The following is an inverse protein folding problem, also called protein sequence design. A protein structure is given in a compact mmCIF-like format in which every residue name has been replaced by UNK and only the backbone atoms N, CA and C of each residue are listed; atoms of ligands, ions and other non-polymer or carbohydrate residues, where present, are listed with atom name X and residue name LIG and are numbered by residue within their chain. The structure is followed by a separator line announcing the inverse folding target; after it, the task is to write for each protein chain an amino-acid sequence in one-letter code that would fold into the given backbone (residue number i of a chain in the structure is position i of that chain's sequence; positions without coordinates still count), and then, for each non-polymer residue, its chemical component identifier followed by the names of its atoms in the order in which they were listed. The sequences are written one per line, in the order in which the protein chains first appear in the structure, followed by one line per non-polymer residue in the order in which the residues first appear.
data_IF_946210449960
#
_entry.id   IF_946210449960
#
_cell.length_a   1.000
_cell.length_b   1.000
_cell.length_c   1.000
_cell.angle_alpha   90.00
_cell.angle_beta   90.00
_cell.angle_gamma   90.00
#
_symmetry.space_group_name_H-M   'P 1'
#
loop_
_entity.id
_entity.type
_entity.pdbx_description
1 polymer ?
#
# COMPACT_ATOMS: atom_id res chain seq x y z
N UNK A 1 -4.70 -22.89 19.20
CA UNK A 1 -4.70 -22.38 18.12
C UNK A 1 -3.17 -22.52 17.64
N UNK A 2 -2.94 -22.30 16.28
CA UNK A 2 -1.50 -22.25 16.14
C UNK A 2 -0.91 -21.10 15.74
N UNK A 3 -1.63 -20.13 15.56
CA UNK A 3 -1.29 -18.16 14.87
C UNK A 3 -1.56 -17.92 16.61
N UNK A 4 -0.62 -17.07 16.70
CA UNK A 4 -0.86 -16.10 17.48
C UNK A 4 -0.71 -14.80 17.35
N UNK A 5 0.20 -14.28 16.09
CA UNK A 5 0.27 -13.31 15.62
C UNK A 5 -0.36 -13.33 14.32
N UNK A 6 -0.94 -12.30 13.02
CA UNK A 6 -1.20 -12.00 12.33
C UNK A 6 -0.53 -10.26 11.70
N UNK A 7 0.02 -10.28 10.91
CA UNK A 7 0.84 -9.54 9.98
C UNK A 7 -0.53 -9.05 8.82
N UNK A 8 -1.01 -7.87 8.71
CA UNK A 8 -1.95 -7.66 7.67
C UNK A 8 -1.74 -6.50 6.76
N UNK A 9 -1.30 -6.72 5.52
CA UNK A 9 -1.11 -5.31 4.52
C UNK A 9 -2.31 -4.38 4.84
N UNK A 10 -2.02 -3.37 4.51
CA UNK A 10 -2.99 -2.15 4.30
C UNK A 10 -3.30 -1.18 3.14
N UNK A 11 -2.98 -1.56 1.79
CA UNK A 11 -3.44 -0.92 0.99
C UNK A 11 -3.97 -2.15 0.14
N UNK A 12 -5.01 -1.94 -0.36
CA UNK A 12 -5.35 -2.95 -1.25
C UNK A 12 -6.22 -4.23 -0.38
N UNK A 13 -5.50 -4.15 0.77
CA UNK A 13 -5.96 -5.39 1.62
C UNK A 13 -7.13 -5.24 2.81
N UNK A 14 -6.76 -3.66 3.07
CA UNK A 14 -8.07 -3.47 4.53
C UNK A 14 -8.39 -2.06 3.78
N UNK A 15 -8.01 -1.02 3.46
CA UNK A 15 -7.72 0.13 2.93
C UNK A 15 -7.98 0.19 1.20
N UNK A 16 -8.88 0.52 0.51
CA UNK A 16 -9.43 0.61 -0.93
C UNK A 16 -8.63 1.54 -1.36
N UNK A 17 -7.32 1.18 -1.69
CA UNK A 17 -6.35 2.17 -2.38
C UNK A 17 -6.70 2.53 -3.70
N UNK A 18 -7.03 1.65 -4.73
CA UNK A 18 -7.78 2.03 -5.80
C UNK A 18 -8.30 3.01 -5.79
N UNK A 19 -9.57 2.96 -5.51
CA UNK A 19 -10.89 3.69 -5.74
C UNK A 19 -10.62 4.92 -4.54
N UNK A 20 -9.79 4.98 -3.56
CA UNK A 20 -9.54 6.28 -2.92
C UNK A 20 -8.65 7.30 -3.31
N UNK A 21 -7.33 6.05 -4.15
CA UNK A 21 -6.65 7.32 -5.04
C UNK A 21 -7.28 7.96 -6.21
N UNK A 22 -8.46 7.08 -7.02
CA UNK A 22 -8.30 7.54 -8.00
C UNK A 22 -9.40 8.72 -7.74
N UNK A 23 -10.38 8.69 -6.80
CA UNK A 23 -11.03 9.71 -6.00
C UNK A 23 -10.80 11.27 -5.91
N UNK A 24 -9.15 10.83 -5.22
CA UNK A 24 -8.18 12.08 -5.23
C UNK A 24 -7.66 12.66 -6.52
N UNK A 25 -7.69 12.08 -7.64
CA UNK A 25 -6.98 12.00 -8.42
C UNK A 25 -7.88 12.89 -9.61
N UNK A 26 -9.57 12.57 -9.44
CA UNK A 26 -10.59 13.04 -9.79
C UNK A 26 -10.47 14.78 -9.07
N UNK A 27 -10.71 14.56 -8.25
CA UNK A 27 -10.61 16.12 -7.54
C UNK A 27 -9.25 16.83 -8.18
N UNK A 28 -7.76 16.28 -8.26
CA UNK A 28 -6.82 17.43 -8.63
C UNK A 28 -7.32 17.73 -10.00
N UNK A 29 -7.73 16.24 -10.95
CA UNK A 29 -7.96 17.06 -12.30
C UNK A 29 -8.55 18.16 -12.80
N UNK A 30 -9.74 18.01 -11.73
CA UNK A 30 -10.58 19.22 -11.26
C UNK A 30 -10.03 20.28 -11.11
N UNK A 31 -9.28 20.48 -9.63
CA UNK A 31 -9.24 21.66 -9.14
C UNK A 31 -7.50 22.21 -10.06
N UNK A 32 -6.96 21.68 -10.79
CA UNK A 32 -5.60 21.98 -11.62
C UNK A 32 -6.16 22.27 -12.67
N UNK A 33 -7.41 22.47 -13.58
CA UNK A 33 -7.92 22.33 -14.39
C UNK A 33 -7.16 21.29 -15.35
N UNK A 34 -6.85 20.26 -15.04
CA UNK A 34 -6.13 19.08 -16.08
C UNK A 34 -7.14 18.88 -17.19
N UNK A 35 -8.07 19.19 -17.45
CA UNK A 35 -9.52 19.26 -18.81
C UNK A 35 -8.91 20.47 -20.16
N UNK A 36 -8.21 20.69 -19.55
CA UNK A 36 -7.12 21.87 -20.43
C UNK A 36 -6.60 21.22 -21.83
N UNK A 37 -6.10 19.83 -20.91
CA UNK A 37 -5.04 18.79 -21.69
C UNK A 37 -5.02 17.43 -21.86
N UNK A 38 -6.00 17.19 -20.75
CA UNK A 38 -6.56 15.97 -21.19
C UNK A 38 -8.07 15.69 -21.63
N UNK A 39 -8.47 14.87 -22.82
CA UNK A 39 -9.74 15.19 -23.34
C UNK A 39 -10.85 14.88 -22.08
N UNK A 40 -10.58 14.01 -20.73
CA UNK A 40 -11.27 13.53 -19.84
C UNK A 40 -10.71 13.19 -18.98
N UNK A 41 -10.61 12.69 -17.47
CA UNK A 41 -10.21 12.22 -16.35
C UNK A 41 -10.03 10.87 -16.52
N UNK A 42 -10.62 9.65 -17.40
CA UNK A 42 -10.35 8.52 -17.80
C UNK A 42 -9.13 8.22 -18.49
N UNK A 43 -9.10 9.12 -19.71
CA UNK A 43 -7.14 10.02 -20.28
C UNK A 43 -6.09 9.98 -19.60
N UNK A 44 -6.87 10.65 -18.13
CA UNK A 44 -5.83 11.49 -17.52
C UNK A 44 -5.41 9.98 -16.65
N UNK A 45 -6.38 9.23 -16.42
CA UNK A 45 -6.25 8.00 -15.24
C UNK A 45 -5.32 7.15 -15.48
N UNK A 46 -5.04 6.51 -17.36
CA UNK A 46 -5.10 5.95 -17.58
C UNK A 46 -3.35 5.62 -18.32
N UNK A 47 -3.09 7.26 -18.05
CA UNK A 47 -1.89 7.49 -18.52
C UNK A 47 -1.10 7.26 -17.24
N UNK A 48 -1.68 7.99 -16.11
CA UNK A 48 -1.25 8.26 -14.84
C UNK A 48 -0.71 7.00 -13.84
N UNK A 49 -1.87 5.61 -14.18
CA UNK A 49 -1.96 4.99 -13.11
C UNK A 49 -1.14 4.08 -13.54
N UNK A 50 -0.77 3.39 -14.82
CA UNK A 50 -0.01 1.93 -14.89
C UNK A 50 1.68 2.86 -15.06
N UNK A 51 2.06 3.90 -15.10
CA UNK A 51 3.41 4.84 -14.76
C UNK A 51 3.26 4.91 -13.49
N UNK A 52 2.33 4.89 -12.18
CA UNK A 52 2.77 5.12 -10.65
C UNK A 52 2.70 3.93 -10.26
N UNK A 53 2.28 2.76 -10.72
CA UNK A 53 2.17 1.38 -10.93
C UNK A 53 3.59 1.10 -11.06
N UNK A 54 4.36 1.28 -11.89
CA UNK A 54 5.49 0.90 -12.36
C UNK A 54 6.56 1.61 -11.89
N UNK A 55 6.43 2.74 -11.15
CA UNK A 55 7.43 3.55 -10.44
C UNK A 55 7.41 2.62 -8.92
N UNK A 56 6.26 2.08 -8.50
CA UNK A 56 5.90 1.44 -7.36
C UNK A 56 6.92 0.34 -6.91
N UNK A 57 6.91 -0.44 -8.35
CA UNK A 57 7.50 -1.63 -8.57
C UNK A 57 9.10 -1.11 -8.50
N UNK A 58 9.65 -0.59 -9.51
CA UNK A 58 10.94 0.35 -9.26
C UNK A 58 11.40 0.54 -7.42
N UNK A 59 10.29 0.79 -6.89
CA UNK A 59 11.08 1.35 -5.45
C UNK A 59 11.40 -0.11 -5.19
N UNK A 60 10.44 -0.71 -4.98
CA UNK A 60 10.22 -2.25 -4.25
C UNK A 60 11.73 -2.74 -4.66
N UNK A 61 12.03 -2.66 -6.02
CA UNK A 61 13.16 -3.29 -6.35
C UNK A 61 14.48 -2.69 -5.75
N UNK A 62 14.15 -1.74 -5.34
CA UNK A 62 15.51 -0.39 -4.69
C UNK A 62 15.98 0.11 -6.44
N UNK A 63 15.58 -0.11 -7.11
CA UNK A 63 16.22 0.75 -8.62
C UNK A 63 15.95 2.06 -8.90
N UNK A 64 14.99 2.80 -7.59
CA UNK A 64 14.71 3.82 -7.96
C UNK A 64 14.75 4.15 -6.16
N UNK A 65 15.05 5.70 -5.36
CA UNK A 65 14.51 5.93 -4.62
C UNK A 65 13.02 6.43 -4.36
N UNK A 66 12.83 6.84 -2.96
CA UNK A 66 11.72 7.77 -2.78
C UNK A 66 11.33 9.26 -3.11
N UNK A 67 13.02 9.34 -3.20
CA UNK A 67 12.36 10.85 -4.17
C UNK A 67 11.95 11.19 -5.30
N UNK A 68 12.33 9.68 -6.22
CA UNK A 68 12.17 9.92 -7.83
C UNK A 68 10.87 9.40 -7.86
N UNK A 69 10.45 8.25 -7.48
CA UNK A 69 8.86 8.07 -6.89
C UNK A 69 8.14 8.96 -6.91
N UNK A 70 8.38 9.86 -5.59
CA UNK A 70 7.69 10.92 -5.30
C UNK A 70 7.31 12.50 -6.46
N UNK A 71 8.45 12.43 -7.01
CA UNK A 71 8.72 13.80 -8.33
C UNK A 71 8.00 12.83 -9.84
N UNK A 72 8.87 11.85 -9.84
CA UNK A 72 7.93 11.52 -11.30
C UNK A 72 6.86 11.37 -11.85
N UNK A 73 6.24 10.69 -10.75
CA UNK A 73 4.88 10.54 -10.69
C UNK A 73 4.11 11.24 -11.07
N UNK A 74 4.17 12.70 -10.48
CA UNK A 74 3.32 13.48 -11.19
C UNK A 74 4.00 14.49 -12.46
N UNK A 75 5.51 14.47 -12.20
CA UNK A 75 6.09 15.17 -13.66
C UNK A 75 5.52 14.12 -14.78
N UNK A 76 5.49 12.95 -14.77
CA UNK A 76 5.35 12.30 -16.24
C UNK A 76 3.97 12.44 -16.80
N UNK A 77 2.66 13.34 -16.12
CA UNK A 77 1.77 13.62 -16.66
C UNK A 77 1.71 15.08 -16.63
N UNK A 78 2.49 15.76 -16.09
CA UNK A 78 2.63 17.70 -15.99
C UNK A 78 3.35 17.66 -17.23
N UNK A 79 4.34 17.14 -17.73
CA UNK A 79 5.85 17.57 -18.47
C UNK A 79 4.93 17.79 -20.11
N UNK A 80 3.67 16.78 -20.37
CA UNK A 80 3.15 17.36 -21.48
C UNK A 80 2.52 18.46 -21.81
N UNK A 81 2.15 19.19 -20.14
CA UNK A 81 1.20 20.57 -20.32
C UNK A 81 2.29 21.56 -20.10
N UNK A 82 3.39 21.36 -20.54
CA UNK A 82 4.84 22.08 -20.16
C UNK A 82 5.13 22.74 -18.31
N UNK A 83 4.98 21.71 -17.71
CA UNK A 83 5.04 21.71 -15.99
C UNK A 83 6.09 20.90 -15.67
N UNK A 84 7.40 21.71 -15.65
CA UNK A 84 8.34 20.67 -15.55
C UNK A 84 9.17 21.04 -13.80
N UNK A 85 9.04 22.73 -13.45
CA UNK A 85 9.92 23.29 -12.45
C UNK A 85 9.20 22.16 -11.00
N UNK A 86 10.09 21.83 -10.66
CA UNK A 86 9.73 20.97 -9.60
C UNK A 86 9.50 21.24 -8.35
N UNK A 87 9.26 22.32 -8.07
CA UNK A 87 8.14 22.98 -7.01
C UNK A 87 6.55 22.53 -6.88
N UNK A 88 6.29 22.62 -8.53
CA UNK A 88 4.78 23.19 -8.92
C UNK A 88 4.79 21.24 -8.86
N UNK A 89 5.44 20.42 -9.48
CA UNK A 89 5.27 18.88 -9.43
C UNK A 89 5.01 18.49 -8.16
N UNK A 90 6.04 18.93 -6.96
CA UNK A 90 5.88 18.33 -5.66
C UNK A 90 4.91 19.32 -4.78
N UNK A 91 4.35 20.57 -5.22
CA UNK A 91 3.14 20.54 -4.57
C UNK A 91 2.17 19.90 -5.19
N UNK A 92 1.62 19.92 -6.16
CA UNK A 92 1.04 18.60 -6.94
C UNK A 92 0.97 17.34 -5.74
N UNK A 93 2.14 16.74 -6.21
CA UNK A 93 2.28 15.29 -5.50
C UNK A 93 1.95 15.66 -3.43
N UNK A 94 1.86 16.64 -2.64
CA UNK A 94 1.88 16.84 -1.29
C UNK A 94 0.24 16.91 -1.33
N UNK A 95 -0.18 17.90 -2.16
CA UNK A 95 -1.69 17.99 -2.32
C UNK A 95 -2.59 16.98 -2.64
N UNK A 96 -2.11 15.66 -3.84
CA UNK A 96 -2.43 14.65 -3.47
C UNK A 96 -2.53 13.69 -1.93
N UNK A 97 -1.29 13.79 -2.05
CA UNK A 97 -1.09 12.49 -0.48
C UNK A 97 -1.82 13.61 0.60
N UNK A 98 -2.06 14.90 0.90
CA UNK A 98 -3.27 15.17 2.15
C UNK A 98 -4.26 14.91 1.71
N UNK A 99 -4.68 14.80 0.10
CA UNK A 99 -6.19 14.30 0.18
C UNK A 99 -6.49 12.84 0.14
N UNK A 100 -5.66 11.79 -0.07
CA UNK A 100 -5.33 10.43 -0.10
C UNK A 100 -5.43 9.88 1.54
N UNK A 101 -5.06 11.12 2.29
CA UNK A 101 -5.65 10.36 3.64
C UNK A 101 -6.04 10.75 4.48
N UNK A 102 -7.61 11.87 4.05
CA UNK A 102 -8.97 11.85 4.30
C UNK A 102 -9.75 10.94 3.86
N UNK A 103 -9.04 10.49 2.99
CA UNK A 103 -10.05 8.85 2.25
C UNK A 103 -10.14 8.03 3.52
N UNK A 104 -11.48 7.37 3.49
CA UNK A 104 -11.63 6.40 4.23
C UNK A 104 -12.26 5.26 4.05
N UNK A 105 -12.59 5.26 2.40
CA UNK A 105 -12.89 3.75 2.09
C UNK A 105 -12.60 2.08 1.62
N UNK A 106 -13.01 1.13 2.72
CA UNK A 106 -11.95 0.13 3.19
C UNK A 106 -12.62 -0.47 2.08
N UNK A 107 -11.45 -1.94 2.05
CA UNK A 107 -11.38 -3.39 1.14
C UNK A 107 -13.13 -3.67 1.79
N UNK A 108 -13.97 -3.98 0.65
CA UNK A 108 -15.50 -4.87 1.60
C UNK A 108 -15.01 -6.25 2.52
N UNK A 109 -15.65 -6.12 3.60
CA UNK A 109 -15.26 -7.40 4.55
C UNK A 109 -14.05 -7.01 5.36
N UNK A 110 -13.48 -5.86 5.08
CA UNK A 110 -12.47 -5.57 6.31
C UNK A 110 -12.41 -5.41 7.91
N UNK A 111 -13.36 -4.52 7.92
CA UNK A 111 -14.16 -4.66 9.51
C UNK A 111 -14.15 -5.94 10.32
N UNK A 112 -15.15 -6.57 9.34
CA UNK A 112 -16.00 -7.83 9.67
C UNK A 112 -14.40 -9.19 10.08
N UNK A 113 -13.40 -8.92 9.17
CA UNK A 113 -12.20 -9.50 9.55
C UNK A 113 -11.70 -9.65 10.50
N UNK A 114 -11.19 -8.08 11.35
CA UNK A 114 -10.96 -7.24 12.00
C UNK A 114 -11.23 -7.49 13.16
N UNK A 115 -13.16 -7.39 13.29
CA UNK A 115 -13.58 -8.03 14.46
C UNK A 115 -13.87 -9.20 14.45
N UNK A 116 -13.61 -10.35 13.56
CA UNK A 116 -13.46 -11.77 13.96
C UNK A 116 -12.10 -12.34 14.27
N UNK A 117 -10.88 -11.69 13.99
CA UNK A 117 -9.40 -11.86 14.41
C UNK A 117 -9.25 -11.39 15.44
N UNK A 118 -9.68 -10.14 16.07
CA UNK A 118 -9.13 -9.40 17.45
C UNK A 118 -8.92 -9.91 18.27
N UNK A 119 -10.18 -11.05 19.05
CA UNK A 119 -10.17 -11.60 20.04
C UNK A 119 -9.65 -12.73 20.22
N UNK A 120 -8.87 -12.99 19.37
CA UNK A 120 -7.71 -14.49 19.33
C UNK A 120 -6.51 -14.35 18.83
N UNK A 121 -6.24 -12.81 18.76
CA UNK A 121 -4.73 -12.71 18.02
C UNK A 121 -4.53 -11.84 17.96
N UNK A 122 -2.90 -11.03 18.52
CA UNK A 122 -1.98 -9.80 18.21
C UNK A 122 -2.61 -9.26 16.55
N UNK A 123 -2.84 -8.60 16.29
CA UNK A 123 -2.79 -7.79 14.82
C UNK A 123 -1.86 -6.70 14.51
N UNK A 124 -1.31 -6.88 13.81
CA UNK A 124 0.00 -5.89 13.29
C UNK A 124 -0.19 -5.63 11.74
N UNK A 125 0.06 -4.44 11.11
CA UNK A 125 0.40 -3.66 9.64
C UNK A 125 1.30 -4.59 9.99
N UNK A 126 1.54 -4.12 8.51
CA UNK A 126 3.37 -4.36 8.51
C UNK A 126 3.02 -4.41 6.38
N UNK A 127 3.36 -2.55 5.89
CA UNK A 127 3.40 -2.32 4.61
C UNK A 127 4.64 -1.31 4.08
N UNK A 128 4.59 -1.53 3.00
CA UNK A 128 5.69 -0.54 2.20
C UNK A 128 5.49 0.76 2.23
N UNK A 129 4.26 1.66 2.55
CA UNK A 129 3.76 2.84 2.12
C UNK A 129 4.62 3.82 3.10
N UNK A 130 4.10 4.98 2.82
CA UNK A 130 5.38 6.14 3.58
C UNK A 130 4.40 6.65 5.04
N UNK A 131 5.36 6.58 6.01
CA UNK A 131 4.89 6.22 7.23
C UNK A 131 3.90 7.76 8.00
N UNK A 132 4.11 8.98 7.54
CA UNK A 132 2.99 9.99 7.59
C UNK A 132 1.53 9.88 6.25
N UNK A 133 1.90 9.01 5.59
CA UNK A 133 0.47 8.55 4.87
C UNK A 133 -0.36 7.09 5.70
N UNK A 134 0.27 6.49 5.88
CA UNK A 134 -0.15 5.22 6.37
C UNK A 134 -1.03 5.83 7.39
N UNK A 135 -0.06 6.70 9.24
CA UNK A 135 -0.61 6.79 10.36
C UNK A 135 -1.81 7.66 10.21
N UNK A 136 -2.09 8.34 9.32
CA UNK A 136 -3.13 9.28 8.94
C UNK A 136 -4.25 8.04 8.16
N UNK A 137 -3.80 7.32 7.45
CA UNK A 137 -4.95 6.40 6.68
C UNK A 137 -5.47 5.64 7.67
N UNK A 138 -4.27 4.92 8.26
CA UNK A 138 -5.18 4.15 9.49
C UNK A 138 -6.08 4.94 10.36
N UNK A 139 -5.71 5.87 11.40
CA UNK A 139 -6.35 6.90 12.10
C UNK A 139 -7.81 7.58 11.07
N UNK A 140 -7.58 7.63 10.12
CA UNK A 140 -8.76 8.27 9.72
C UNK A 140 -9.85 7.42 9.36
N UNK A 141 -9.61 6.18 8.79
CA UNK A 141 -10.40 5.27 8.52
C UNK A 141 -11.43 4.25 9.76
N UNK A 142 -10.78 4.70 11.32
CA UNK A 142 -11.05 3.98 12.04
C UNK A 142 -10.32 2.79 12.47
N UNK A 143 -9.38 2.25 11.80
CA UNK A 143 -8.58 1.11 12.07
C UNK A 143 -7.64 1.02 12.86
N UNK A 144 -7.06 2.17 13.70
CA UNK A 144 -5.67 2.26 14.75
C UNK A 144 -6.48 1.07 15.70
N UNK A 145 -7.65 1.21 16.44
CA UNK A 145 -7.84 0.85 17.51
C UNK A 145 -7.43 -1.19 17.49
N UNK A 146 -7.94 -1.32 16.16
CA UNK A 146 -7.82 -3.08 16.01
C UNK A 146 -6.06 -3.84 16.14
N UNK A 147 -5.15 -2.23 15.74
CA UNK A 147 -3.65 -3.13 16.05
C UNK A 147 -2.71 -2.65 16.76
N UNK A 148 -2.12 -3.67 17.74
CA UNK A 148 -0.77 -3.20 18.70
C UNK A 148 0.01 -2.50 18.03
N UNK A 149 0.31 -2.28 16.79
CA UNK A 149 1.67 -1.76 16.31
C UNK A 149 1.53 -1.41 14.51
N UNK A 150 2.12 -0.70 14.05
CA UNK A 150 2.42 -0.71 12.81
C UNK A 150 4.02 -0.83 12.31
N UNK A 151 4.29 -1.34 11.39
CA UNK A 151 5.52 -1.46 11.32
C UNK A 151 6.13 -1.49 9.61
N UNK A 152 6.65 -0.76 9.07
CA UNK A 152 6.80 0.05 7.93
C UNK A 152 8.13 -0.27 7.07
N UNK A 153 7.98 -0.09 6.35
CA UNK A 153 9.25 -0.56 5.50
C UNK A 153 10.48 0.57 5.64
N UNK A 154 10.18 1.36 5.91
CA UNK A 154 10.97 2.92 5.87
C UNK A 154 11.53 2.52 7.92
N UNK A 155 11.13 1.73 8.55
CA UNK A 155 11.71 1.75 10.13
C UNK A 155 12.89 0.38 9.53
N UNK A 156 12.58 -0.45 8.74
CA UNK A 156 13.78 -1.47 8.50
C UNK A 156 14.56 -0.77 7.61
N UNK A 157 14.50 -0.01 7.11
CA UNK A 157 14.89 0.07 5.45
C UNK A 157 15.58 -0.72 4.18
N UNK A 158 14.09 -1.70 4.58
CA UNK A 158 14.17 -2.88 3.68
C UNK A 158 12.51 -2.62 3.54
N UNK A 159 12.21 -3.41 2.03
CA UNK A 159 10.97 -3.32 1.67
C UNK A 159 10.15 -4.51 1.41
N UNK A 160 9.08 -5.25 1.83
CA UNK A 160 8.21 -6.60 1.23
C UNK A 160 8.81 -6.73 -0.33
N UNK A 161 8.99 -7.38 -1.05
CA UNK A 161 9.52 -8.95 -0.71
C UNK A 161 10.29 -8.97 0.56
N UNK A 162 12.04 -8.53 0.68
CA UNK A 162 12.73 -8.69 1.18
C UNK A 162 12.35 -9.46 2.47
N UNK A 163 13.50 -10.62 3.08
CA UNK A 163 13.01 -11.30 3.83
C UNK A 163 13.35 -10.44 5.36
N UNK A 164 14.49 -9.22 5.32
CA UNK A 164 14.40 -8.38 6.42
C UNK A 164 13.36 -7.86 6.98
N UNK A 165 12.30 -7.76 6.27
CA UNK A 165 11.50 -6.82 7.02
C UNK A 165 10.09 -7.73 7.71
N UNK A 166 10.07 -9.06 6.90
CA UNK A 166 9.33 -10.05 8.00
C UNK A 166 10.43 -10.29 8.86
N UNK A 167 11.52 -10.67 9.12
CA UNK A 167 12.61 -10.40 10.29
C UNK A 167 12.52 -9.62 11.11
N UNK A 168 12.62 -8.41 10.88
CA UNK A 168 12.49 -6.77 11.69
C UNK A 168 10.77 -7.06 12.10
N UNK A 169 9.71 -7.17 11.59
CA UNK A 169 8.39 -7.35 11.94
C UNK A 169 8.22 -8.30 13.13
N UNK A 170 8.67 -9.42 12.92
CA UNK A 170 8.86 -10.15 14.52
C UNK A 170 9.70 -10.01 15.65
N UNK A 171 10.67 -9.92 15.04
CA UNK A 171 11.47 -8.99 16.44
C UNK A 171 10.69 -8.42 17.14
N UNK A 172 10.49 -6.90 16.28
CA UNK A 172 9.36 -5.75 16.87
C UNK A 172 8.23 -5.81 17.48
N UNK A 173 7.61 -7.17 17.36
CA UNK A 173 6.81 -7.10 17.67
C UNK A 173 6.45 -8.73 19.30
N UNK A 174 7.40 -8.97 19.26
CA UNK A 174 7.88 -10.34 19.80
C UNK A 174 7.13 -11.32 19.71
N UNK A 175 7.18 -11.56 18.27
CA UNK A 175 6.33 -12.81 17.73
C UNK A 175 7.69 -14.18 17.00
N UNK A 176 6.88 -14.85 16.75
CA UNK A 176 7.48 -16.43 16.94
C UNK A 176 7.19 -16.68 15.36
N UNK A 177 7.65 -16.92 14.31
CA UNK A 177 7.66 -17.53 12.78
C UNK A 177 6.45 -18.34 12.85
N UNK A 178 6.79 -19.49 13.91
CA UNK A 178 5.69 -20.72 13.40
C UNK A 178 4.13 -20.14 14.13
N UNK A 179 4.06 -19.31 14.51
CA UNK A 179 2.73 -18.90 15.61
C UNK A 179 2.63 -17.78 14.44
N UNK A 180 3.23 -17.58 13.17
CA UNK A 180 2.83 -15.85 12.63
C UNK A 180 1.99 -16.18 11.06
N UNK A 181 1.15 -15.45 10.93
CA UNK A 181 0.68 -15.22 9.60
C UNK A 181 0.70 -14.01 9.11
N UNK A 182 0.78 -14.14 7.73
CA UNK A 182 0.34 -12.41 6.82
C UNK A 182 -0.82 -12.81 6.34
N UNK A 183 -1.45 -11.74 5.94
CA UNK A 183 -2.77 -11.53 5.02
C UNK A 183 -2.25 -10.04 4.23
N UNK A 184 -2.26 -10.28 2.83
CA UNK A 184 -2.52 -9.26 2.39
C UNK A 184 -3.08 -9.75 0.44
N UNK A 185 -2.72 -8.37 -0.12
CA UNK A 185 -3.24 -9.07 -1.74
C UNK A 185 -2.16 -8.89 -2.47
N UNK A 186 -1.19 -8.56 -2.47
CA UNK A 186 0.30 -8.53 -3.02
C UNK A 186 0.57 -9.42 -3.28
N UNK A 187 0.57 -10.68 -4.40
CA UNK A 187 1.41 -11.90 -4.86
C UNK A 187 2.82 -11.84 -4.79
N UNK A 188 3.26 -11.00 -4.46
CA UNK A 188 5.06 -10.57 -4.69
C UNK A 188 5.91 -10.23 -3.38
N UNK A 189 4.83 -8.84 -2.74
CA UNK A 189 5.08 -8.08 -2.04
C UNK A 189 4.86 -8.95 -0.38
N UNK A 190 3.12 -9.48 -0.34
CA UNK A 190 3.04 -10.32 0.86
C UNK A 190 3.24 -11.78 0.69
N UNK A 191 2.36 -12.69 -0.66
CA UNK A 191 2.82 -13.65 -0.34
C UNK A 191 3.93 -14.54 -0.60
N UNK A 192 4.40 -14.11 -1.24
CA UNK A 192 6.21 -14.47 -1.75
C UNK A 192 7.34 -13.90 -0.72
N UNK A 193 7.21 -13.07 -0.19
CA UNK A 193 7.50 -12.27 0.61
C UNK A 193 7.50 -13.22 2.24
N UNK A 194 6.62 -13.43 2.70
CA UNK A 194 5.98 -14.22 3.71
C UNK A 194 6.49 -16.23 3.48
N UNK A 195 6.14 -16.33 2.15
CA UNK A 195 6.85 -17.93 2.23
C UNK A 195 8.38 -18.07 2.06
N UNK A 196 9.11 -16.85 1.48
CA UNK A 196 10.43 -17.09 1.26
C UNK A 196 10.84 -16.75 2.75
N UNK A 197 9.87 -16.58 3.77
CA UNK A 197 10.48 -15.94 4.88
C UNK A 197 9.55 -16.82 6.22
N UNK A 198 9.25 -18.08 5.48
CA UNK A 198 9.01 -19.26 6.44
C UNK A 198 7.81 -18.61 7.26
N UNK A 199 6.71 -18.09 6.63
CA UNK A 199 5.76 -17.44 7.61
C UNK A 199 4.54 -17.48 6.95
N UNK A 200 3.59 -18.42 7.67
CA UNK A 200 2.16 -18.72 6.49
C UNK A 200 1.61 -17.56 5.97
N UNK A 201 0.70 -17.60 4.87
CA UNK A 201 0.14 -16.97 4.11
C UNK A 201 -1.47 -17.35 3.66
N UNK A 202 -2.15 -16.16 3.72
CA UNK A 202 -3.42 -16.13 3.29
C UNK A 202 -3.33 -14.73 2.15
N UNK A 203 -4.05 -15.13 1.09
CA UNK A 203 -3.93 -13.97 0.03
C UNK A 203 -5.31 -13.86 -0.29
N UNK A 204 -5.31 -12.81 -0.22
CA UNK A 204 -6.41 -12.02 -0.90
C UNK A 204 -6.46 -11.60 -1.79
N UNK A 205 -7.15 -12.30 -3.05
CA UNK A 205 -7.66 -12.59 -4.39
C UNK A 205 -9.10 -12.75 -4.63
N UNK A 206 -9.48 -11.41 -4.90
CA UNK A 206 -10.40 -11.22 -5.26
C UNK A 206 -10.83 -11.18 -6.88
N UNK A 207 -10.10 -11.29 -7.51
CA UNK A 207 -9.66 -11.44 -8.63
C UNK A 207 -9.38 -12.76 -9.77
N UNK A 208 -9.29 -13.91 -8.49
CA UNK A 208 -9.30 -15.50 -8.59
C UNK A 208 -7.89 -15.57 -9.51
N UNK A 209 -7.39 -14.59 -9.75
CA UNK A 209 -5.94 -14.73 -10.44
C UNK A 209 -4.71 -16.05 -9.87
N UNK A 210 -4.32 -16.66 -11.38
CA UNK A 210 -3.50 -18.12 -10.68
C UNK A 210 -2.54 -17.56 -9.79
N UNK A 211 -2.36 -18.76 -8.68
CA UNK A 211 -0.73 -18.80 -7.80
C UNK A 211 0.21 -19.44 -8.99
N UNK A 212 1.25 -18.57 -8.53
CA UNK A 212 2.33 -19.17 -9.54
C UNK A 212 3.57 -19.29 -8.42
N UNK A 213 3.66 -20.66 -8.28
CA UNK A 213 5.27 -21.07 -8.19
C UNK A 213 4.80 -22.10 -7.09
N UNK A 214 3.60 -21.89 -6.17
CA UNK A 214 3.57 -22.54 -5.21
C UNK A 214 1.87 -22.43 -5.00
N UNK A 215 1.28 -22.78 -4.02
CA UNK A 215 -0.22 -22.48 -3.57
C UNK A 215 0.29 -21.84 -2.25
N UNK A 216 -0.46 -20.64 -1.94
CA UNK A 216 -0.44 -20.36 -0.37
C UNK A 216 -1.03 -21.24 0.50
N UNK A 217 -1.27 -21.04 2.06
CA UNK A 217 -1.52 -21.80 2.94
C UNK A 217 -3.18 -21.47 2.34
N UNK A 218 -3.80 -20.56 2.67
CA UNK A 218 -4.72 -20.29 2.47
C UNK A 218 -5.12 -19.20 1.51
#
# INVERSE_FOLDING_TARGET
MIYKSIFIDLDDTLWDTYHNNKECLEELYTDYHFNRYYASFEAFFDIYMPHNLDLWAKYRSGEIDRQTLILDRFLYVLRPLGIEDKKTVLSVNNDFLQRTTTKTRLVPGAIELLEYLRPSYRLFILSNGFREVQFKKLSNAGLAPYFERMILSEDANIQKPHKGIFDFALKNTNSRRSESLMIGDSWEADIIGAYQSKIDQIWLNPEGLPAVGFIPTY
#
